data_IF_781519442007
#
_entry.id   IF_781519442007
#
_cell.length_a   1.000
_cell.length_b   1.000
_cell.length_c   1.000
_cell.angle_alpha   90.00
_cell.angle_beta   90.00
_cell.angle_gamma   90.00
#
_symmetry.space_group_name_H-M   'P 1'
#
loop_
_entity.id
_entity.type
_entity.pdbx_description
1 polymer ?
#
# COMPACT_ATOMS: atom_id res chain seq x y z
N UNK A 1 32.46 35.28 1.01
CA UNK A 1 31.76 34.70 1.70
C UNK A 1 30.91 34.45 -0.24
N UNK A 2 31.30 32.93 -1.06
CA UNK A 2 31.09 32.51 -2.05
C UNK A 2 29.51 31.83 -2.22
N UNK A 3 28.47 32.87 -2.50
CA UNK A 3 27.48 31.82 -3.26
C UNK A 3 27.81 31.19 -3.99
N UNK A 4 27.43 29.71 -3.74
CA UNK A 4 27.70 28.98 -5.33
C UNK A 4 26.53 28.66 -6.25
N UNK A 5 26.55 29.68 -6.57
CA UNK A 5 25.93 29.17 -8.28
C UNK A 5 25.71 27.76 -8.38
N UNK A 6 24.34 26.97 -8.56
CA UNK A 6 24.46 25.81 -8.95
C UNK A 6 24.50 25.80 -10.12
N UNK A 7 25.20 24.51 -10.52
CA UNK A 7 26.17 24.38 -11.69
C UNK A 7 24.97 23.80 -12.89
N UNK A 8 24.64 24.12 -13.99
CA UNK A 8 23.79 23.92 -14.78
C UNK A 8 23.78 22.07 -14.69
N UNK A 9 24.99 21.70 -14.47
CA UNK A 9 24.70 20.21 -14.45
C UNK A 9 23.99 19.70 -13.06
N UNK A 10 23.95 19.94 -12.03
CA UNK A 10 23.38 20.01 -11.01
C UNK A 10 21.45 20.10 -10.85
N UNK A 11 21.45 21.40 -11.78
CA UNK A 11 20.28 21.64 -12.42
C UNK A 11 19.47 20.37 -13.44
N UNK A 12 20.04 19.69 -14.47
CA UNK A 12 19.92 18.62 -15.09
C UNK A 12 19.98 17.68 -14.20
N UNK A 13 20.73 16.89 -13.15
CA UNK A 13 20.63 16.51 -12.35
C UNK A 13 19.45 15.96 -11.50
N UNK A 14 19.02 16.97 -10.99
CA UNK A 14 17.74 17.16 -10.24
C UNK A 14 16.39 17.51 -10.86
N UNK A 15 16.69 17.83 -12.43
CA UNK A 15 15.27 17.39 -13.12
C UNK A 15 15.17 15.53 -13.34
N UNK A 16 16.57 14.88 -13.57
CA UNK A 16 16.23 13.65 -13.84
C UNK A 16 15.66 12.34 -12.79
N UNK A 17 16.26 13.21 -11.67
CA UNK A 17 15.91 12.63 -10.10
C UNK A 17 14.37 12.64 -10.01
N UNK A 18 14.28 14.19 -10.52
CA UNK A 18 12.62 14.56 -9.94
C UNK A 18 11.62 13.65 -11.54
N UNK A 19 11.76 13.54 -12.61
CA UNK A 19 11.43 12.70 -13.46
C UNK A 19 11.58 11.17 -13.33
N UNK A 20 12.55 10.64 -12.86
CA UNK A 20 12.68 9.23 -11.75
C UNK A 20 11.42 8.84 -10.82
N UNK A 21 11.25 9.88 -10.22
CA UNK A 21 10.14 10.07 -8.86
C UNK A 21 8.74 10.05 -9.58
N UNK A 22 8.82 10.75 -10.55
CA UNK A 22 7.58 11.22 -10.91
C UNK A 22 6.71 9.86 -12.02
N UNK A 23 7.85 9.36 -12.71
CA UNK A 23 7.67 7.88 -13.40
C UNK A 23 7.47 6.60 -12.63
N UNK A 24 8.28 6.94 -11.44
CA UNK A 24 8.36 5.52 -10.23
C UNK A 24 6.57 6.01 -9.93
N UNK A 25 6.40 7.03 -9.15
CA UNK A 25 5.11 7.16 -8.88
C UNK A 25 3.52 6.57 -10.09
N UNK A 26 3.73 6.74 -11.21
CA UNK A 26 2.70 6.67 -12.23
C UNK A 26 3.10 5.17 -12.22
N UNK A 27 4.49 4.47 -12.32
CA UNK A 27 4.02 2.72 -12.72
C UNK A 27 3.19 2.21 -11.07
N UNK A 28 4.30 2.53 -9.66
CA UNK A 28 3.51 2.13 -9.12
C UNK A 28 1.78 2.76 -9.30
N UNK A 29 1.15 3.74 -9.60
CA UNK A 29 -0.15 3.83 -9.32
C UNK A 29 -0.94 2.97 -10.76
N UNK A 30 -0.10 2.96 -11.96
CA UNK A 30 -0.52 1.73 -13.08
C UNK A 30 -0.38 0.43 -13.06
N UNK A 31 0.72 0.01 -11.81
CA UNK A 31 0.73 -1.27 -11.72
C UNK A 31 -0.49 -1.70 -10.53
N UNK A 32 -1.23 -1.14 -10.37
CA UNK A 32 -1.99 -1.29 -8.99
C UNK A 32 -3.57 -1.38 -9.73
N UNK A 33 -3.43 -0.49 -10.47
CA UNK A 33 -5.22 -0.34 -10.96
C UNK A 33 -5.05 -1.64 -12.20
N UNK A 34 -3.59 -2.01 -13.07
CA UNK A 34 -3.21 -3.31 -13.89
C UNK A 34 -3.81 -4.76 -12.96
N UNK A 35 -3.48 -4.28 -11.87
CA UNK A 35 -4.05 -5.81 -10.73
C UNK A 35 -4.99 -5.93 -10.16
N UNK A 36 -5.62 -4.63 -9.88
CA UNK A 36 -7.75 -4.69 -10.37
C UNK A 36 -7.84 -5.41 -11.17
N UNK A 37 -7.26 -4.46 -12.65
CA UNK A 37 -8.06 -4.85 -13.99
C UNK A 37 -8.19 -6.59 -13.85
N UNK A 38 -6.98 -7.11 -13.99
CA UNK A 38 -6.52 -8.41 -13.83
C UNK A 38 -7.59 -9.69 -12.90
N UNK A 39 -6.92 -9.32 -11.84
CA UNK A 39 -7.42 -10.32 -10.54
C UNK A 39 -8.79 -9.72 -9.76
N UNK A 40 -9.28 -8.82 -9.44
CA UNK A 40 -10.97 -8.62 -9.17
C UNK A 40 -11.87 -9.01 -10.00
N UNK A 41 -12.54 -10.17 -9.33
CA UNK A 41 -13.84 -11.00 -9.86
C UNK A 41 -14.14 -9.74 -10.61
N UNK A 42 -14.85 -11.08 -11.39
CA UNK A 42 -15.33 -10.50 -12.74
C UNK A 42 -16.68 -10.22 -12.78
N UNK A 43 -17.68 -9.43 -13.07
CA UNK A 43 -18.50 -8.74 -12.82
C UNK A 43 -18.95 -8.33 -11.43
N UNK A 44 -18.12 -8.14 -10.53
CA UNK A 44 -17.82 -7.21 -9.67
C UNK A 44 -17.99 -6.00 -10.13
N UNK A 45 -17.94 -4.95 -9.02
CA UNK A 45 -17.52 -4.31 -9.12
C UNK A 45 -16.97 -3.42 -7.86
N UNK A 46 -16.17 -2.47 -7.48
CA UNK A 46 -15.56 -2.02 -6.34
C UNK A 46 -15.79 -0.63 -5.55
N UNK A 47 -16.54 -0.72 -4.97
CA UNK A 47 -17.54 0.31 -4.23
C UNK A 47 -16.52 1.30 -3.49
N UNK A 48 -15.44 0.88 -2.98
CA UNK A 48 -14.35 1.79 -2.29
C UNK A 48 -13.29 1.31 -2.38
N UNK A 49 -11.59 1.77 -2.23
CA UNK A 49 -10.97 1.54 -1.95
C UNK A 49 -9.94 2.07 -0.70
N UNK A 50 -9.83 1.67 0.17
CA UNK A 50 -8.95 2.06 1.55
C UNK A 50 -7.83 1.95 1.53
N UNK A 51 -7.11 3.08 1.03
CA UNK A 51 -5.57 2.88 1.32
C UNK A 51 -4.35 3.19 2.65
N UNK A 52 -3.87 2.29 2.65
CA UNK A 52 -2.98 2.46 4.21
C UNK A 52 -1.79 2.77 4.18
N UNK A 53 -0.65 3.07 5.14
CA UNK A 53 0.63 2.67 5.09
C UNK A 53 1.31 4.23 4.41
N UNK A 54 2.25 4.31 4.42
CA UNK A 54 3.23 5.82 3.97
C UNK A 54 2.83 6.24 2.75
N UNK A 55 2.56 5.24 1.41
CA UNK A 55 1.59 5.79 0.45
C UNK A 55 0.45 7.02 0.56
N UNK A 56 -0.05 6.52 1.43
CA UNK A 56 -1.57 7.43 1.69
C UNK A 56 -1.14 8.68 1.95
N UNK A 57 -0.16 8.97 2.74
CA UNK A 57 0.38 10.16 2.68
C UNK A 57 0.85 10.96 1.39
N UNK A 58 0.90 10.42 0.04
CA UNK A 58 1.33 11.07 -1.17
C UNK A 58 0.05 11.33 -1.61
N UNK A 59 0.00 12.89 -2.00
CA UNK A 59 -1.30 12.92 -2.54
C UNK A 59 -0.96 13.30 -3.87
N UNK A 60 -0.06 13.15 -4.75
CA UNK A 60 0.27 12.49 -6.27
C UNK A 60 -0.22 11.27 -6.55
N UNK A 61 0.33 10.32 -5.62
CA UNK A 61 0.09 9.13 -5.70
C UNK A 61 -1.48 8.96 -5.36
N UNK A 62 -2.38 9.63 -3.96
CA UNK A 62 -3.74 9.24 -4.54
C UNK A 62 -4.65 9.84 -5.09
N UNK A 63 -3.83 10.43 -5.97
CA UNK A 63 -4.86 11.45 -6.92
C UNK A 63 -4.56 10.27 -8.31
N UNK A 64 -3.45 10.06 -8.72
CA UNK A 64 -3.43 8.86 -9.83
C UNK A 64 -3.85 7.50 -9.77
N UNK A 65 -4.21 6.99 -8.67
CA UNK A 65 -4.94 6.20 -8.06
C UNK A 65 -6.44 6.21 -7.94
N UNK A 66 -6.93 7.60 -7.62
CA UNK A 66 -8.21 8.23 -7.63
C UNK A 66 -8.50 8.07 -9.12
N UNK A 67 -7.77 8.61 -10.30
CA UNK A 67 -8.32 8.61 -11.62
C UNK A 67 -8.03 7.70 -12.68
N UNK A 68 -6.98 6.31 -12.04
CA UNK A 68 -6.74 5.24 -12.57
C UNK A 68 -8.11 4.06 -11.81
N UNK A 69 -8.53 4.45 -10.84
CA UNK A 69 -9.58 3.18 -10.08
C UNK A 69 -11.06 3.64 -10.25
N UNK A 70 -11.08 4.74 -10.80
CA UNK A 70 -12.72 5.25 -10.99
C UNK A 70 -13.85 4.80 -11.79
N UNK A 71 -14.85 4.46 -11.38
CA UNK A 71 -15.34 5.33 -10.26
C UNK A 71 -15.35 4.82 -9.28
N UNK A 72 -14.64 3.95 -8.72
CA UNK A 72 -14.30 4.07 -7.57
C UNK A 72 -13.54 4.74 -6.51
N UNK A 73 -14.55 5.35 -5.69
CA UNK A 73 -13.54 6.73 -4.38
C UNK A 73 -12.88 5.82 -3.87
N UNK A 74 -11.19 6.25 -3.95
CA UNK A 74 -10.19 6.45 -2.89
C UNK A 74 -9.84 7.16 -1.87
N UNK A 75 -9.69 6.77 -0.92
CA UNK A 75 -9.73 7.27 0.48
C UNK A 75 -8.51 6.75 1.56
N UNK A 76 -8.07 7.65 2.17
CA UNK A 76 -6.71 6.76 3.49
C UNK A 76 -7.73 5.90 4.37
N UNK A 77 -7.18 5.06 4.82
CA UNK A 77 -7.82 4.35 5.93
C UNK A 77 -8.11 4.99 7.50
N UNK A 78 -7.24 6.26 7.71
CA UNK A 78 -7.35 6.99 9.03
C UNK A 78 -8.83 8.18 8.99
N UNK A 79 -9.42 8.14 7.47
CA UNK A 79 -10.53 8.52 7.42
C UNK A 79 -11.68 7.88 7.82
N UNK A 80 -11.57 6.49 8.52
CA UNK A 80 -12.48 5.35 9.13
C UNK A 80 -11.96 5.55 10.85
N UNK A 81 -11.01 6.34 11.41
CA UNK A 81 -10.58 6.03 12.47
C UNK A 81 -9.88 4.71 13.34
N UNK A 82 -8.89 4.28 12.36
CA UNK A 82 -7.88 3.47 12.33
C UNK A 82 -6.49 4.62 12.05
N UNK A 83 -6.08 4.50 12.71
CA UNK A 83 -4.72 4.90 13.05
C UNK A 83 -3.58 3.93 11.86
N UNK A 84 -3.30 4.63 10.64
CA UNK A 84 -2.71 3.97 9.65
C UNK A 84 -1.50 3.12 10.21
N UNK A 85 -0.22 3.85 10.90
CA UNK A 85 0.54 4.12 11.74
C UNK A 85 0.37 2.38 12.94
N UNK A 86 -0.62 2.43 13.47
CA UNK A 86 -0.75 1.26 14.31
C UNK A 86 -1.23 0.15 13.75
N UNK A 87 -2.26 0.27 12.64
CA UNK A 87 -2.88 -0.77 11.98
C UNK A 87 -1.80 -2.10 11.88
N UNK A 88 -0.40 -2.27 11.83
CA UNK A 88 0.44 -2.86 11.32
C UNK A 88 0.38 -3.63 12.91
N UNK A 89 0.86 -2.76 13.83
CA UNK A 89 1.15 -3.22 15.24
C UNK A 89 -0.22 -3.83 15.66
N UNK A 90 -1.40 -3.54 15.21
CA UNK A 90 -2.70 -4.06 15.89
C UNK A 90 -2.66 -5.41 15.36
N UNK A 91 -2.39 -5.99 13.95
CA UNK A 91 -2.48 -6.79 12.95
C UNK A 91 -1.62 -7.94 13.94
N UNK A 92 -0.37 -7.77 14.06
CA UNK A 92 0.07 -8.50 14.81
C UNK A 92 -0.37 -8.86 16.04
N UNK A 93 -0.47 -8.32 17.18
CA UNK A 93 -1.64 -8.50 18.29
C UNK A 93 -1.93 -9.36 17.72
N UNK A 94 -3.02 -9.10 16.77
CA UNK A 94 -4.30 -10.20 16.38
C UNK A 94 -4.13 -11.35 16.41
N UNK A 95 -3.11 -11.49 14.78
CA UNK A 95 -2.16 -12.65 14.52
C UNK A 95 -1.64 -13.42 15.93
N UNK A 96 -1.36 -12.62 17.22
CA UNK A 96 -0.97 -13.67 18.21
C UNK A 96 -1.51 -14.04 18.94
N UNK A 97 -2.84 -13.43 19.27
CA UNK A 97 -3.89 -13.52 19.89
C UNK A 97 -4.95 -14.79 19.21
N UNK A 98 -5.26 -14.73 17.69
CA UNK A 98 -5.54 -16.23 16.82
C UNK A 98 -4.65 -17.29 17.26
N UNK A 99 -3.75 -17.03 17.11
CA UNK A 99 -2.44 -18.17 17.36
C UNK A 99 -2.53 -18.95 18.52
N UNK A 100 -2.67 -18.15 19.48
CA UNK A 100 -2.97 -18.73 21.03
C UNK A 100 -4.19 -19.52 21.16
N UNK A 101 -5.05 -19.19 20.66
CA UNK A 101 -6.42 -19.32 20.51
C UNK A 101 -6.70 -20.65 19.74
N UNK A 102 -5.51 -21.05 18.91
CA UNK A 102 -5.56 -21.89 17.86
C UNK A 102 -6.78 -21.45 16.64
N UNK A 103 -6.88 -20.77 16.51
CA UNK A 103 -7.72 -20.54 15.36
C UNK A 103 -6.75 -19.55 13.62
N UNK A 104 -6.83 -20.12 12.87
CA UNK A 104 -6.36 -20.07 11.43
C UNK A 104 -6.31 -18.33 10.90
N UNK A 105 -4.89 -18.35 10.88
CA UNK A 105 -4.78 -16.81 10.83
C UNK A 105 -3.94 -16.41 9.56
N UNK A 106 -4.30 -17.32 8.21
CA UNK A 106 -3.55 -17.28 7.31
C UNK A 106 -5.11 -17.34 6.17
N UNK A 107 -5.07 -16.69 4.87
CA UNK A 107 -5.99 -16.98 3.74
C UNK A 107 -5.52 -17.81 3.24
N UNK A 108 -5.98 -19.54 2.86
CA UNK A 108 -5.50 -20.41 1.68
C UNK A 108 -5.76 -19.86 0.42
N UNK A 109 -6.61 -18.79 0.12
CA UNK A 109 -7.24 -18.68 -1.25
C UNK A 109 -6.15 -17.10 -1.29
N UNK A 110 -5.62 -16.89 -0.65
CA UNK A 110 -4.65 -15.73 -0.92
C UNK A 110 -2.93 -15.79 -0.92
N UNK A 111 -2.76 -17.22 -0.47
CA UNK A 111 -1.45 -17.27 0.10
C UNK A 111 -1.02 -18.69 -0.64
N UNK A 112 -2.39 -19.38 -1.57
CA UNK A 112 -1.79 -21.06 -2.31
C UNK A 112 -1.47 -21.67 -1.31
N UNK A 113 -1.81 -21.62 0.20
CA UNK A 113 -1.59 -22.52 1.13
C UNK A 113 -2.79 -24.25 1.17
N UNK A 114 -2.23 -24.91 1.41
CA UNK A 114 -3.27 -26.02 1.03
C UNK A 114 -4.32 -26.40 2.01
N UNK A 115 -3.88 -25.36 3.41
CA UNK A 115 -4.85 -25.91 4.53
C UNK A 115 -4.99 -24.30 5.21
N UNK A 116 -5.98 -24.09 5.55
CA UNK A 116 -5.89 -23.03 7.44
C UNK A 116 -5.63 -23.43 8.00
N UNK A 117 -4.19 -22.63 9.08
CA UNK A 117 -4.12 -22.75 9.92
C UNK A 117 -3.45 -21.50 10.66
N UNK A 118 -3.40 -21.90 11.95
CA UNK A 118 -2.62 -20.81 12.73
C UNK A 118 -0.82 -20.12 12.42
N UNK A 119 -0.82 -19.02 12.13
CA UNK A 119 0.78 -18.83 11.58
C UNK A 119 1.13 -18.48 12.68
N UNK A 120 2.74 -18.40 13.14
CA UNK A 120 3.39 -17.83 14.01
C UNK A 120 3.81 -19.04 15.12
N UNK A 121 4.94 -18.46 15.85
CA UNK A 121 5.89 -19.69 17.13
C UNK A 121 5.86 -19.27 18.29
N UNK A 122 5.21 -19.84 19.45
CA UNK A 122 4.51 -19.12 20.84
C UNK A 122 6.87 -19.48 21.52
N UNK A 123 7.67 -18.22 21.51
CA UNK A 123 8.67 -18.56 22.69
C UNK A 123 7.91 -18.41 23.48
N UNK A 124 8.31 -18.68 24.63
CA UNK A 124 8.13 -18.96 26.34
C UNK A 124 9.25 -18.48 27.09
N UNK A 125 9.11 -17.63 28.00
CA UNK A 125 9.96 -16.47 28.99
C UNK A 125 10.96 -17.70 29.26
#
# INVERSE_FOLDING_TARGET
LREGALTDGDAAEQRRARDLIATATTFTARSIAGAYRRWFPAGASVDEVLVNGGGARNPTLMAMLAAQLAPAPVRPTDALGIDGDAKEAMTFALLAHDTLAGLPTNIPAATGAKRAIPLGKIARP
#
